data_IF_683178183378
#
_entry.id   IF_683178183378
#
_cell.length_a   1.000
_cell.length_b   1.000
_cell.length_c   1.000
_cell.angle_alpha   90.00
_cell.angle_beta   90.00
_cell.angle_gamma   90.00
#
_symmetry.space_group_name_H-M   'P 1'
#
loop_
_entity.id
_entity.type
_entity.pdbx_description
1 polymer ?
#
# COMPACT_ATOMS: atom_id res chain seq x y z
N UNK A 1 -1.07 16.72 -15.80
CA UNK A 1 -1.93 15.85 -14.98
C UNK A 1 -0.94 15.35 -14.06
N UNK A 2 -1.46 15.41 -12.56
CA UNK A 2 -0.52 15.24 -11.66
C UNK A 2 -0.22 13.94 -11.04
N UNK A 3 0.96 13.53 -11.07
CA UNK A 3 1.10 12.20 -11.08
C UNK A 3 0.26 11.54 -9.23
N UNK A 4 -0.54 10.90 -9.93
CA UNK A 4 -0.91 9.91 -8.19
C UNK A 4 -0.50 8.68 -7.93
N UNK A 5 0.42 9.03 -6.49
CA UNK A 5 0.99 8.09 -5.80
C UNK A 5 0.10 7.46 -5.08
N UNK A 6 0.21 5.93 -5.13
CA UNK A 6 -0.89 5.27 -4.14
C UNK A 6 0.01 4.25 -3.23
N UNK A 7 -0.45 4.20 -2.01
CA UNK A 7 -0.07 3.77 -1.02
C UNK A 7 -1.48 2.93 -0.44
N UNK A 8 -0.83 1.22 -0.42
CA UNK A 8 -1.76 0.33 0.22
C UNK A 8 -1.86 0.85 1.84
N UNK A 9 -2.99 1.22 2.47
CA UNK A 9 -3.23 1.83 3.70
C UNK A 9 -3.83 0.49 4.60
N UNK A 10 -3.60 -0.12 5.08
CA UNK A 10 -4.55 -0.71 6.34
C UNK A 10 -5.25 -0.21 7.10
N UNK A 11 -6.56 -0.69 7.73
CA UNK A 11 -7.07 -0.18 8.74
C UNK A 11 -6.11 -0.21 9.83
N UNK A 12 -6.53 -0.18 10.90
CA UNK A 12 -6.20 -0.59 12.85
C UNK A 12 -6.65 -1.97 12.62
N UNK A 13 -7.99 -1.99 12.43
CA UNK A 13 -8.75 -3.50 12.84
C UNK A 13 -7.73 -4.33 11.90
N UNK A 14 -7.72 -4.15 10.54
CA UNK A 14 -7.30 -5.12 9.57
C UNK A 14 -5.88 -5.33 9.66
N UNK A 15 -5.17 -4.81 10.28
CA UNK A 15 -3.78 -4.51 10.48
C UNK A 15 -2.95 -5.86 10.60
N UNK A 16 -3.78 -6.36 11.92
CA UNK A 16 -3.21 -8.31 12.24
C UNK A 16 -2.92 -8.78 11.07
N UNK A 17 -4.35 -9.12 10.81
CA UNK A 17 -4.58 -9.75 9.40
C UNK A 17 -2.99 -9.15 8.36
N UNK A 18 -3.45 -7.94 7.88
CA UNK A 18 -2.16 -7.50 6.45
C UNK A 18 -0.65 -8.16 7.04
N UNK A 19 -0.48 -7.92 8.52
CA UNK A 19 0.78 -8.28 9.16
C UNK A 19 1.06 -9.87 8.90
N UNK A 20 0.12 -10.46 9.24
CA UNK A 20 0.22 -11.91 9.14
C UNK A 20 0.38 -12.56 7.10
N UNK A 21 -0.28 -11.39 6.13
CA UNK A 21 -0.07 -11.90 4.96
C UNK A 21 1.18 -11.21 4.83
N UNK A 22 2.01 -10.17 5.23
CA UNK A 22 3.03 -9.34 4.74
C UNK A 22 4.29 -10.01 5.64
N UNK A 23 4.39 -10.78 6.60
CA UNK A 23 5.33 -10.62 7.64
C UNK A 23 5.97 -9.51 7.97
N UNK A 24 6.73 -9.74 9.65
CA UNK A 24 7.14 -8.80 10.09
C UNK A 24 8.71 -8.58 9.46
N UNK A 25 8.84 -9.32 8.49
CA UNK A 25 10.42 -8.77 7.48
C UNK A 25 9.92 -7.74 6.75
N UNK A 26 8.69 -7.50 6.32
CA UNK A 26 8.31 -6.76 5.06
C UNK A 26 7.63 -5.41 5.92
N UNK A 27 6.99 -5.34 6.76
CA UNK A 27 5.92 -4.62 7.50
C UNK A 27 6.50 -4.48 9.17
N UNK A 28 6.38 -3.14 9.85
CA UNK A 28 6.23 -3.13 11.46
C UNK A 28 5.60 -4.60 12.27
N UNK A 29 6.14 -4.52 13.66
CA UNK A 29 4.62 -5.38 14.10
C UNK A 29 3.46 -4.80 14.58
N UNK A 30 3.72 -3.30 14.72
CA UNK A 30 2.30 -2.33 15.18
C UNK A 30 1.71 -1.15 14.04
N UNK A 31 0.21 -1.48 14.12
CA UNK A 31 -0.06 -0.12 13.24
C UNK A 31 0.65 0.86 13.06
N UNK A 32 0.63 1.48 14.18
CA UNK A 32 1.13 3.00 14.65
C UNK A 32 3.11 2.77 14.50
N UNK A 33 3.78 1.99 14.29
CA UNK A 33 5.09 2.00 14.04
C UNK A 33 5.05 1.70 12.16
N UNK A 34 3.92 1.00 11.90
CA UNK A 34 3.88 0.91 9.91
C UNK A 34 3.62 2.37 9.94
N UNK A 35 2.81 3.13 10.16
CA UNK A 35 2.35 4.86 10.14
C UNK A 35 3.06 5.80 10.08
N UNK A 36 4.34 5.13 11.35
CA UNK A 36 5.53 6.42 11.11
C UNK A 36 6.34 6.02 10.18
N UNK A 37 6.57 4.61 10.20
CA UNK A 37 7.66 4.44 8.66
C UNK A 37 7.10 4.78 7.70
N UNK A 38 6.01 4.70 7.57
CA UNK A 38 5.14 4.86 5.64
C UNK A 38 5.55 6.49 5.86
N UNK A 39 5.34 7.29 6.89
CA UNK A 39 5.33 8.68 6.70
C UNK A 39 6.79 9.16 6.38
N UNK A 40 7.66 9.10 7.01
CA UNK A 40 8.79 9.21 7.11
C UNK A 40 9.65 8.68 6.11
N UNK A 41 9.39 7.48 5.32
CA UNK A 41 9.93 7.03 3.90
C UNK A 41 9.31 7.90 3.44
N UNK A 42 8.39 8.61 2.98
CA UNK A 42 7.66 9.73 1.91
C UNK A 42 8.48 11.21 2.04
N UNK A 43 8.51 11.38 3.53
CA UNK A 43 9.20 12.80 3.99
C UNK A 43 10.62 12.42 3.27
N UNK A 44 10.69 11.25 3.25
CA UNK A 44 12.55 11.18 3.20
C UNK A 44 12.79 11.26 1.35
N UNK A 45 11.80 10.66 0.83
CA UNK A 45 11.74 10.60 -0.80
C UNK A 45 10.94 12.16 -1.44
N UNK A 46 10.71 13.38 -0.49
CA UNK A 46 10.38 14.93 -1.41
C UNK A 46 8.83 14.53 -1.48
N UNK A 47 7.91 13.12 -1.18
CA UNK A 47 6.57 13.34 -0.78
C UNK A 47 6.24 13.43 0.12
N UNK A 48 5.24 14.66 -0.38
CA UNK A 48 4.02 15.25 0.96
C UNK A 48 3.02 14.06 1.16
N UNK A 49 2.82 13.45 2.32
CA UNK A 49 1.50 12.52 2.80
C UNK A 49 0.50 13.25 2.20
N UNK A 50 0.11 14.60 2.47
CA UNK A 50 -1.11 15.00 1.69
C UNK A 50 -1.67 14.99 0.06
N UNK A 51 -0.27 14.72 -0.64
CA UNK A 51 -0.66 14.28 -1.76
C UNK A 51 -1.10 13.04 -2.56
N UNK A 52 -0.58 12.13 -1.28
CA UNK A 52 -0.50 10.88 -1.90
C UNK A 52 -2.30 9.72 -1.20
N UNK A 53 -2.68 9.22 -2.21
CA UNK A 53 -4.07 8.42 -2.22
C UNK A 53 -3.34 6.94 -1.29
N UNK A 54 -3.71 7.50 -0.37
CA UNK A 54 -4.36 5.98 0.86
C UNK A 54 -5.11 5.27 0.64
N UNK A 55 -4.89 3.63 -0.34
CA UNK A 55 -5.75 3.22 -0.42
C UNK A 55 -6.23 1.97 0.18
N UNK A 56 -7.04 2.30 1.26
CA UNK A 56 -7.92 0.94 2.25
C UNK A 56 -7.98 -0.12 1.45
N UNK A 57 -7.82 -1.18 1.78
CA UNK A 57 -7.73 -2.35 1.48
C UNK A 57 -8.10 -3.60 2.14
N UNK A 58 -8.97 -4.31 1.51
CA UNK A 58 -9.14 -5.51 2.41
C UNK A 58 -7.94 -6.62 2.18
N UNK A 59 -7.07 -6.85 3.14
CA UNK A 59 -6.04 -7.91 3.47
C UNK A 59 -6.34 -9.13 2.36
N UNK A 60 -7.16 -10.08 2.59
CA UNK A 60 -7.59 -10.83 2.14
C UNK A 60 -7.73 -10.83 0.07
N UNK A 61 -8.35 -9.66 -0.09
CA UNK A 61 -8.69 -9.20 -1.27
C UNK A 61 -7.34 -9.19 -1.99
N UNK A 62 -6.39 -8.56 -1.61
CA UNK A 62 -4.80 -7.88 -1.35
C UNK A 62 -4.37 -9.31 -1.90
N UNK A 63 -4.24 -10.17 -0.82
CA UNK A 63 -3.58 -10.96 -0.82
C UNK A 63 -4.08 -11.95 -2.09
N UNK A 64 -5.19 -12.11 -2.38
CA UNK A 64 -5.47 -12.94 -3.49
C UNK A 64 -4.81 -12.59 -4.93
N UNK A 65 -5.36 -11.03 -4.90
CA UNK A 65 -5.02 -10.41 -5.95
C UNK A 65 -3.16 -10.53 -6.22
N UNK A 66 -2.16 -10.63 -5.35
CA UNK A 66 -0.95 -10.31 -5.50
C UNK A 66 -0.45 -11.68 -5.51
N UNK A 67 -0.98 -12.69 -5.46
CA UNK A 67 -0.59 -14.22 -5.37
C UNK A 67 -0.95 -14.53 -6.94
N UNK A 68 -2.23 -13.90 -7.43
CA UNK A 68 -2.24 -13.96 -8.79
C UNK A 68 -1.70 -13.57 -9.96
N UNK A 69 -1.31 -12.11 -9.74
CA UNK A 69 -1.06 -11.58 -10.79
C UNK A 69 0.97 -12.14 -10.71
N UNK A 70 1.33 -12.32 -9.42
CA UNK A 70 2.51 -11.71 -8.95
C UNK A 70 3.12 -12.48 -8.15
N UNK A 71 2.68 -13.50 -7.87
CA UNK A 71 3.00 -15.16 -7.33
C UNK A 71 3.74 -14.50 -5.79
N UNK A 72 4.13 -13.14 -4.86
CA UNK A 72 3.69 -12.95 -4.14
C UNK A 72 3.02 -11.92 -3.92
N UNK A 73 3.78 -11.09 -2.89
CA UNK A 73 3.11 -10.34 -2.16
C UNK A 73 3.80 -9.06 -1.48
N UNK A 74 5.17 -8.95 -2.28
CA UNK A 74 6.13 -8.09 -2.03
C UNK A 74 5.78 -6.95 -1.57
N UNK A 75 6.51 -5.38 -1.46
CA UNK A 75 6.19 -4.05 -1.85
C UNK A 75 5.62 -4.16 -2.96
N UNK A 76 6.40 -4.05 -4.04
CA UNK A 76 5.65 -3.85 -5.44
C UNK A 76 4.65 -4.72 -5.97
N UNK A 77 4.67 -5.65 -5.26
CA UNK A 77 3.02 -6.19 -5.45
C UNK A 77 1.79 -5.65 -4.93
N UNK A 78 1.92 -5.07 -4.01
CA UNK A 78 1.30 -4.37 -2.68
C UNK A 78 0.85 -2.49 -3.74
N UNK A 79 1.96 -2.58 -4.17
CA UNK A 79 2.24 -0.77 -4.94
C UNK A 79 1.02 -1.30 -5.87
N UNK A 80 1.24 -1.98 -6.86
CA UNK A 80 0.51 -1.87 -7.88
C UNK A 80 -0.90 -2.43 -7.72
N UNK A 81 -0.97 -2.87 -6.30
CA UNK A 81 -2.69 -3.60 -6.45
C UNK A 81 -2.80 -1.98 -5.92
N UNK A 82 -2.97 -1.73 -5.29
CA UNK A 82 -3.31 0.34 -4.35
C UNK A 82 -3.26 0.80 -5.81
N UNK A 83 -2.32 0.87 -7.01
CA UNK A 83 -2.51 1.41 -8.03
C UNK A 83 -3.94 1.21 -9.12
N UNK A 84 -4.27 -0.14 -8.72
CA UNK A 84 -5.12 -0.52 -9.64
C UNK A 84 -6.65 -0.22 -9.09
N UNK A 85 -6.52 -0.05 -7.86
CA UNK A 85 -7.59 0.52 -7.00
C UNK A 85 -7.76 1.72 -6.90
N UNK A 86 -6.75 2.30 -6.99
CA UNK A 86 -6.95 3.92 -7.94
C UNK A 86 -7.40 4.26 -9.08
N UNK A 87 -7.10 3.20 -9.95
CA UNK A 87 -7.26 3.55 -11.31
C UNK A 87 -8.89 3.11 -11.59
N UNK A 88 -9.04 2.07 -10.83
CA UNK A 88 -10.73 1.73 -10.84
C UNK A 88 -11.44 3.04 -10.28
N UNK A 89 -10.62 3.37 -9.06
CA UNK A 89 -12.18 4.68 -9.36
C UNK A 89 -11.66 6.29 -9.47
N UNK A 90 -10.66 6.23 -10.89
CA UNK A 90 -10.24 7.92 -11.14
C UNK A 90 -10.44 7.66 -12.49
N UNK A 91 -10.27 6.35 -13.07
CA UNK A 91 -10.15 6.33 -14.49
C UNK A 91 -8.39 6.26 -15.38
N UNK A 92 -7.81 7.11 -14.96
CA UNK A 92 -6.44 7.11 -15.36
C UNK A 92 -5.29 7.48 -14.46
N UNK A 93 -3.91 7.61 -14.28
CA UNK A 93 -2.98 8.28 -14.28
C UNK A 93 -2.48 8.21 -13.31
N UNK A 94 -2.39 7.06 -12.35
CA UNK A 94 -1.72 6.78 -11.21
C UNK A 94 -0.03 5.81 -11.33
N UNK A 95 0.72 6.56 -10.87
CA UNK A 95 2.48 5.62 -10.40
C UNK A 95 2.57 4.73 -8.71
N UNK A 96 3.21 3.87 -9.18
CA UNK A 96 3.23 3.00 -7.97
C UNK A 96 4.45 3.54 -7.03
N UNK A 97 4.39 3.41 -6.36
CA UNK A 97 5.82 3.68 -4.88
C UNK A 97 6.24 2.23 -4.64
N UNK A 98 7.87 1.47 -5.25
CA UNK A 98 8.34 0.39 -4.70
C UNK A 98 9.02 0.55 -3.46
#
# INVERSE_FOLDING_TARGET
>A
MDKIIAVVWPRPEDYPRFLEICGTADVPDTYLEFVQQALTSLRANGIDPSRIEKVHVDPDEMLEWCMRHHGNVETEARALFALLKVRSKYGKGADAIN
#
